data_IF_712038636983
#
_entry.id   IF_712038636983
#
_cell.length_a   1.000
_cell.length_b   1.000
_cell.length_c   1.000
_cell.angle_alpha   90.00
_cell.angle_beta   90.00
_cell.angle_gamma   90.00
#
_symmetry.space_group_name_H-M   'P 1'
#
loop_
_entity.id
_entity.type
_entity.pdbx_description
1 polymer ?
#
# COMPACT_ATOMS: atom_id res chain seq x y z
N UNK A 1 0.55 8.91 -6.04
CA UNK A 1 0.43 7.29 -6.25
C UNK A 1 -0.50 6.58 -6.13
N UNK A 2 -0.42 5.62 -7.09
CA UNK A 2 -1.40 4.70 -6.79
C UNK A 2 -0.49 3.44 -7.46
N UNK A 3 -1.07 2.27 -7.15
CA UNK A 3 -0.60 0.90 -7.32
C UNK A 3 -1.86 -0.41 -7.50
N UNK A 4 -2.12 -0.26 -9.28
CA UNK A 4 -3.36 -0.98 -9.54
C UNK A 4 -3.23 -2.32 -9.52
N UNK A 5 -1.89 -2.79 -10.01
CA UNK A 5 -1.70 -4.55 -9.80
C UNK A 5 -0.23 -4.66 -9.60
N UNK A 6 0.08 -5.63 -9.37
CA UNK A 6 1.33 -6.19 -9.27
C UNK A 6 2.44 -5.58 -9.89
N UNK A 7 3.54 -4.78 -9.75
CA UNK A 7 4.74 -4.14 -10.47
C UNK A 7 3.78 -2.94 -11.20
N UNK A 8 2.97 -2.54 -10.93
CA UNK A 8 2.06 -1.66 -11.88
C UNK A 8 2.00 -0.30 -10.71
N UNK A 9 2.73 0.95 -11.14
CA UNK A 9 2.85 1.98 -10.33
C UNK A 9 2.34 3.43 -10.96
N UNK A 10 1.07 3.95 -10.74
CA UNK A 10 1.02 5.38 -11.36
C UNK A 10 1.58 6.49 -9.82
N UNK A 11 2.78 7.10 -10.48
CA UNK A 11 3.03 8.00 -10.02
C UNK A 11 3.58 9.49 -11.29
N UNK A 12 3.44 10.47 -10.17
CA UNK A 12 3.63 12.00 -11.01
C UNK A 12 4.04 13.10 -10.07
N UNK A 13 5.05 14.07 -10.63
CA UNK A 13 5.26 15.34 -9.51
C UNK A 13 3.62 16.62 -10.70
N UNK A 14 3.01 16.64 -9.43
CA UNK A 14 2.20 17.76 -9.52
C UNK A 14 2.59 19.30 -9.26
N UNK A 15 2.73 19.97 -10.40
CA UNK A 15 2.70 21.84 -9.32
C UNK A 15 1.63 22.13 -9.57
N UNK A 16 1.61 22.88 -8.25
CA UNK A 16 0.04 22.90 -7.57
C UNK A 16 0.55 24.19 -6.57
N UNK A 17 -0.81 25.46 -6.78
CA UNK A 17 -0.69 26.34 -5.20
C UNK A 17 -0.65 25.80 -4.14
N UNK A 18 -0.28 26.67 -3.18
CA UNK A 18 -0.38 27.15 -1.59
C UNK A 18 -1.71 26.48 -1.28
N UNK A 19 -2.02 25.78 -0.12
CA UNK A 19 -3.20 25.90 0.07
C UNK A 19 -4.20 24.90 -0.59
N UNK A 20 -3.72 24.35 -1.10
CA UNK A 20 -4.41 22.97 -2.21
C UNK A 20 -4.82 22.29 -1.11
N UNK A 21 -5.75 21.45 -1.33
CA UNK A 21 -6.06 20.06 -0.64
C UNK A 21 -6.13 19.03 -1.41
N UNK A 22 -5.93 17.57 -0.15
CA UNK A 22 -5.28 16.61 -0.72
C UNK A 22 -6.72 16.19 -2.60
N UNK A 23 -7.78 16.68 -1.93
CA UNK A 23 -9.12 16.27 -3.32
C UNK A 23 -8.70 16.74 -4.51
N UNK A 24 -8.21 18.34 -4.32
CA UNK A 24 -7.94 19.00 -5.22
C UNK A 24 -6.87 18.63 -5.87
N UNK A 25 -5.63 17.90 -5.78
CA UNK A 25 -4.51 17.78 -6.07
C UNK A 25 -4.67 16.42 -6.44
N UNK A 26 -5.88 15.94 -6.09
CA UNK A 26 -5.94 14.61 -6.62
C UNK A 26 -6.54 14.66 -7.85
N UNK A 27 -7.51 15.36 -7.90
CA UNK A 27 -8.32 15.80 -9.01
C UNK A 27 -7.55 16.53 -10.20
N UNK A 28 -6.32 17.70 -9.95
CA UNK A 28 -5.26 17.67 -10.70
C UNK A 28 -4.90 16.99 -11.32
N UNK A 29 -4.36 15.98 -10.75
CA UNK A 29 -3.49 15.06 -11.35
C UNK A 29 -3.80 13.95 -12.18
N UNK A 30 -4.76 14.41 -12.32
CA UNK A 30 -5.87 13.37 -13.34
C UNK A 30 -6.13 12.08 -12.98
N UNK A 31 -5.73 11.28 -11.79
CA UNK A 31 -5.68 9.63 -11.30
C UNK A 31 -6.34 9.55 -11.28
N UNK A 32 -7.65 9.97 -10.69
CA UNK A 32 -9.26 9.54 -10.36
C UNK A 32 -9.67 9.55 -11.83
N UNK A 33 -9.49 10.37 -12.49
CA UNK A 33 -10.10 9.81 -14.17
C UNK A 33 -9.01 8.83 -15.07
N UNK A 34 -8.38 8.03 -14.88
CA UNK A 34 -7.62 7.29 -15.19
C UNK A 34 -7.57 5.80 -14.59
N UNK A 35 -8.20 5.73 -13.23
CA UNK A 35 -8.29 4.74 -12.49
C UNK A 35 -9.87 5.33 -11.39
N UNK A 36 -10.71 4.94 -12.45
CA UNK A 36 -12.29 4.62 -11.99
C UNK A 36 -12.45 4.16 -11.40
N UNK A 37 -11.95 2.64 -10.93
CA UNK A 37 -12.22 1.92 -9.29
C UNK A 37 -12.24 2.55 -8.25
N UNK A 38 -11.22 3.95 -8.39
CA UNK A 38 -10.64 4.42 -6.65
C UNK A 38 -12.21 5.28 -6.39
N UNK A 39 -12.97 4.83 -5.43
CA UNK A 39 -14.08 5.55 -4.82
C UNK A 39 -13.41 6.02 -3.40
N UNK A 40 -13.24 6.96 -3.14
CA UNK A 40 -12.62 8.00 -2.40
C UNK A 40 -13.97 7.99 -0.91
N UNK A 41 -14.90 7.99 -1.22
CA UNK A 41 -16.41 8.19 -0.46
C UNK A 41 -16.39 6.89 -0.23
N UNK A 42 -15.49 5.67 0.18
CA UNK A 42 -15.48 4.29 0.81
C UNK A 42 -13.99 3.95 1.12
N UNK A 43 -13.80 4.87 2.73
CA UNK A 43 -12.65 4.83 3.42
C UNK A 43 -12.29 3.26 4.19
N UNK A 44 -13.14 2.12 3.90
CA UNK A 44 -12.49 1.30 4.48
C UNK A 44 -12.17 -0.09 3.39
N UNK A 45 -12.66 0.60 1.91
CA UNK A 45 -11.57 0.45 0.75
C UNK A 45 -10.67 1.13 0.42
N UNK A 46 -10.76 2.20 0.28
CA UNK A 46 -9.67 3.56 -0.40
C UNK A 46 -9.19 4.20 0.81
N UNK A 47 -7.77 3.95 1.34
CA UNK A 47 -7.35 5.20 1.84
C UNK A 47 -6.61 6.21 1.41
N UNK A 48 -6.85 7.42 1.80
CA UNK A 48 -5.68 8.43 1.32
C UNK A 48 -4.57 8.62 2.38
N UNK A 49 -3.37 8.80 2.01
CA UNK A 49 -2.14 8.67 3.00
C UNK A 49 -1.78 9.72 2.51
N UNK A 50 -0.59 10.60 3.28
CA UNK A 50 0.64 11.23 3.03
C UNK A 50 1.76 10.69 3.99
N UNK A 51 2.82 10.09 2.68
CA UNK A 51 3.75 9.65 3.46
C UNK A 51 3.67 8.48 4.21
N UNK A 52 2.72 7.36 3.62
CA UNK A 52 1.99 6.02 4.75
C UNK A 52 1.30 6.71 5.88
N UNK A 53 1.16 7.73 6.25
CA UNK A 53 -0.53 8.13 7.00
C UNK A 53 -1.12 8.66 6.33
N UNK A 54 -2.42 8.31 7.33
CA UNK A 54 -3.76 8.78 6.85
C UNK A 54 -3.77 9.53 6.89
N UNK A 55 -4.79 10.34 6.00
CA UNK A 55 -4.91 11.69 6.21
C UNK A 55 -6.75 11.65 5.81
N UNK A 56 -7.45 13.33 5.64
CA UNK A 56 -8.57 13.48 4.92
C UNK A 56 -8.29 14.69 3.89
N UNK A 57 -9.03 13.95 3.11
CA UNK A 57 -9.32 14.59 1.83
C UNK A 57 -9.29 15.96 1.86
N UNK A 58 -9.86 16.32 2.67
CA UNK A 58 -9.51 18.14 2.89
C UNK A 58 -8.26 18.51 3.42
N UNK A 59 -7.25 17.72 3.89
CA UNK A 59 -5.69 18.50 4.53
C UNK A 59 -5.48 19.06 3.26
N UNK A 60 -4.89 19.98 4.14
CA UNK A 60 -4.39 21.22 2.98
C UNK A 60 -2.63 20.42 2.97
N UNK A 61 -2.37 20.73 1.66
CA UNK A 61 -0.74 20.12 1.50
C UNK A 61 -0.10 20.77 1.71
N UNK A 62 1.27 20.43 2.24
CA UNK A 62 2.67 21.05 2.37
C UNK A 62 3.41 20.82 0.66
N UNK A 63 4.65 21.68 0.81
CA UNK A 63 5.58 21.76 -0.11
C UNK A 63 6.09 20.03 0.00
N UNK A 64 6.00 19.38 -1.36
CA UNK A 64 6.65 18.32 -1.10
C UNK A 64 6.05 17.07 -0.69
N UNK A 65 4.88 17.51 -0.20
CA UNK A 65 3.78 16.32 0.41
C UNK A 65 3.94 15.26 -1.09
N UNK A 66 3.84 14.06 -0.58
CA UNK A 66 3.71 12.91 -1.23
C UNK A 66 2.51 12.09 -0.90
N UNK A 67 1.15 12.28 -1.71
CA UNK A 67 -0.48 11.79 -1.49
C UNK A 67 0.14 10.16 -2.23
N UNK A 68 -0.75 9.12 -1.46
CA UNK A 68 -0.65 7.64 -1.88
C UNK A 68 -2.14 7.11 -1.11
N UNK A 69 -2.82 6.48 -2.48
CA UNK A 69 -3.83 5.90 -2.10
C UNK A 69 -3.51 4.27 -2.12
N UNK A 70 -3.63 3.68 -1.00
CA UNK A 70 -3.82 2.59 -0.18
C UNK A 70 -5.33 1.80 -0.13
N UNK A 71 -4.79 0.22 -0.81
CA UNK A 71 -6.49 -0.50 -0.87
C UNK A 71 -6.61 -0.80 0.55
N UNK A 72 -8.13 -1.73 1.53
CA UNK A 72 -7.99 -2.33 2.38
C UNK A 72 -6.98 -3.44 2.34
N UNK A 73 -6.56 -4.22 3.26
CA UNK A 73 -5.58 -5.64 3.35
C UNK A 73 -6.98 -6.98 3.16
N UNK A 74 -6.91 -7.51 2.42
CA UNK A 74 -7.87 -8.75 1.79
C UNK A 74 -7.57 -9.80 3.27
N UNK A 75 -6.48 -9.99 3.35
CA UNK A 75 -6.21 -10.76 4.83
C UNK A 75 -4.80 -10.26 5.39
N UNK A 76 -5.12 -10.57 7.12
CA UNK A 76 -4.23 -9.94 7.97
C UNK A 76 -2.75 -10.77 7.58
N UNK A 77 -2.12 -9.97 7.60
CA UNK A 77 -0.19 -9.89 7.14
C UNK A 77 0.59 -10.68 7.70
N UNK A 78 0.04 -11.11 8.83
CA UNK A 78 0.82 -12.11 9.52
C UNK A 78 -0.07 -13.58 9.14
N UNK A 79 -1.15 -13.88 8.62
CA UNK A 79 -2.01 -14.79 8.23
C UNK A 79 -1.15 -15.03 6.87
N UNK A 80 -1.24 -13.54 6.08
CA UNK A 80 -0.67 -14.27 4.75
C UNK A 80 0.58 -14.12 4.66
N UNK A 81 1.30 -14.22 5.51
CA UNK A 81 3.20 -14.15 5.75
C UNK A 81 3.45 -15.56 6.17
N UNK A 82 2.48 -16.29 6.69
CA UNK A 82 2.43 -17.86 7.24
C UNK A 82 2.41 -18.41 6.17
N UNK A 83 1.08 -18.48 5.50
CA UNK A 83 0.45 -19.19 4.46
C UNK A 83 1.40 -19.19 3.43
N UNK A 84 2.34 -17.82 2.74
CA UNK A 84 3.34 -17.56 2.30
C UNK A 84 4.45 -18.72 2.43
N UNK A 85 4.90 -18.98 3.82
CA UNK A 85 5.52 -19.36 4.65
C UNK A 85 5.55 -21.35 4.33
N UNK A 86 4.40 -21.40 4.54
CA UNK A 86 4.05 -22.72 4.43
C UNK A 86 3.92 -23.07 3.01
N UNK A 87 3.49 -22.59 1.99
CA UNK A 87 3.74 -22.79 0.19
C UNK A 87 4.84 -22.55 -0.12
N UNK A 88 5.75 -21.78 0.00
CA UNK A 88 7.45 -21.80 -0.03
C UNK A 88 7.84 -22.63 0.18
N UNK A 89 7.54 -23.74 1.51
CA UNK A 89 7.92 -25.42 1.58
C UNK A 89 9.55 -24.82 1.70
N UNK A 90 9.52 -26.15 2.38
CA UNK A 90 11.68 -26.23 3.28
C UNK A 90 12.43 -26.35 1.74
N UNK A 91 12.12 -26.05 0.59
CA UNK A 91 13.11 -25.79 -0.71
C UNK A 91 13.49 -25.39 -0.94
N UNK A 92 12.92 -24.19 -0.99
CA UNK A 92 13.60 -22.32 -1.92
C UNK A 92 14.77 -21.57 -0.83
N UNK A 93 13.95 -21.33 0.27
CA UNK A 93 14.79 -20.59 1.04
C UNK A 93 15.49 -21.94 2.48
N UNK A 94 16.42 -22.58 2.48
CA UNK A 94 18.06 -22.89 2.90
C UNK A 94 17.67 -23.14 4.19
N UNK A 95 16.91 -22.10 5.07
CA UNK A 95 16.63 -21.76 6.12
C UNK A 95 16.42 -22.72 7.48
N UNK A 96 15.70 -23.59 7.00
CA UNK A 96 15.27 -24.97 7.69
C UNK A 96 15.94 -26.15 7.25
N UNK A 97 16.84 -26.07 6.13
CA UNK A 97 16.82 -27.23 4.78
C UNK A 97 17.72 -28.36 5.80
N UNK A 98 18.50 -27.74 6.93
CA UNK A 98 19.19 -28.39 7.68
C UNK A 98 18.71 -28.67 9.39
N UNK A 99 18.08 -29.34 9.66
CA UNK A 99 17.50 -29.59 10.99
C UNK A 99 18.68 -30.50 11.69
N UNK A 100 19.87 -30.31 13.00
CA UNK A 100 20.74 -31.08 13.45
C UNK A 100 19.80 -32.23 13.68
N UNK A 101 20.39 -33.43 14.07
CA UNK A 101 19.34 -35.04 14.49
C UNK A 101 19.51 -34.24 16.28
N UNK A 102 18.54 -34.51 16.40
CA UNK A 102 17.89 -33.87 17.98
C UNK A 102 17.06 -32.78 18.53
N UNK A 103 16.95 -31.24 17.42
CA UNK A 103 16.59 -30.46 17.68
C UNK A 103 14.81 -30.97 18.19
N UNK A 104 14.80 -30.01 19.23
CA UNK A 104 13.57 -30.37 20.00
C UNK A 104 12.50 -28.93 18.92
N UNK A 105 11.57 -29.02 18.63
CA UNK A 105 9.95 -28.27 18.32
C UNK A 105 9.78 -27.60 19.26
N UNK A 106 10.40 -25.94 18.81
CA UNK A 106 9.63 -24.56 19.57
C UNK A 106 9.64 -24.45 20.89
N UNK A 107 10.61 -24.61 21.41
CA UNK A 107 11.16 -23.48 22.19
C UNK A 107 12.96 -23.43 22.85
#
# INVERSE_FOLDING_TARGET
MYSPAPRVVHERVVPLSAGVTVLQALQQSGLLAECPEIDLSQPEVFTVCIWGKKTSPDHALRDLDRIEICRALTVDPKVARRERFQQQGSSRAGLFSKRRAGAKPGY
#
